data_IF_785041412353
#
_entry.id   IF_785041412353
#
_cell.length_a   1.000
_cell.length_b   1.000
_cell.length_c   1.000
_cell.angle_alpha   90.00
_cell.angle_beta   90.00
_cell.angle_gamma   90.00
#
_symmetry.space_group_name_H-M   'P 1'
#
loop_
_entity.id
_entity.type
_entity.pdbx_description
1 polymer ?
#
# COMPACT_ATOMS: atom_id res chain seq x y z
N UNK A 1 0.98 43.28 7.60
CA UNK A 1 1.24 42.49 8.74
C UNK A 1 0.33 41.38 8.60
N UNK A 2 0.10 40.91 8.14
CA UNK A 2 -1.25 39.69 8.84
C UNK A 2 -1.25 39.10 10.12
N UNK A 3 -1.95 39.67 11.50
CA UNK A 3 -2.25 39.00 12.58
C UNK A 3 -2.98 38.39 12.59
N UNK A 4 -2.73 36.64 12.91
CA UNK A 4 -3.30 35.96 12.96
C UNK A 4 -3.97 36.43 14.15
N UNK A 5 -5.57 36.27 14.14
CA UNK A 5 -6.89 36.57 15.30
C UNK A 5 -7.67 35.73 15.12
N UNK A 6 -7.82 34.56 14.31
CA UNK A 6 -8.55 33.56 14.51
C UNK A 6 -8.13 31.93 13.84
N UNK A 7 -8.82 31.23 14.02
CA UNK A 7 -8.75 30.17 13.76
C UNK A 7 -8.91 29.90 11.92
N UNK A 8 -9.51 30.94 11.23
CA UNK A 8 -9.69 30.51 10.16
C UNK A 8 -9.04 31.48 9.50
N UNK A 9 -8.10 32.42 9.69
CA UNK A 9 -7.06 33.53 9.92
C UNK A 9 -5.71 32.25 9.00
N UNK A 10 -5.52 31.64 9.42
CA UNK A 10 -4.28 30.81 9.23
C UNK A 10 -4.45 30.08 8.07
N UNK A 11 -5.34 29.46 7.81
CA UNK A 11 -5.72 29.01 6.40
C UNK A 11 -4.87 29.84 5.04
N UNK A 12 -5.46 30.63 5.20
CA UNK A 12 -5.42 32.02 4.10
C UNK A 12 -3.64 32.10 3.73
N UNK A 13 -3.34 32.06 5.16
CA UNK A 13 -1.66 32.61 5.01
C UNK A 13 -0.94 31.05 4.93
N UNK A 14 -1.11 30.40 5.19
CA UNK A 14 -1.23 28.25 5.08
C UNK A 14 -0.84 28.70 3.18
N UNK A 15 -2.26 28.79 2.59
CA UNK A 15 -2.15 28.85 1.26
C UNK A 15 -1.42 30.14 0.70
N UNK A 16 -1.09 30.99 0.94
CA UNK A 16 -0.10 32.25 0.33
C UNK A 16 1.13 31.95 0.65
N UNK A 17 1.89 31.21 1.42
CA UNK A 17 3.23 30.47 1.45
C UNK A 17 3.20 29.93 0.39
N UNK A 18 2.16 28.50 -0.19
CA UNK A 18 2.44 27.45 -1.24
C UNK A 18 1.90 28.27 -2.46
N UNK A 19 2.07 29.27 -3.04
CA UNK A 19 2.22 30.00 -4.36
C UNK A 19 3.18 29.89 -4.50
N UNK A 20 4.23 29.95 -3.83
CA UNK A 20 5.81 30.12 -3.89
C UNK A 20 6.29 28.57 -4.54
N UNK A 21 5.76 27.30 -4.23
CA UNK A 21 6.12 26.19 -4.73
C UNK A 21 6.36 26.16 -6.05
N UNK A 22 7.35 26.09 -6.72
CA UNK A 22 7.69 25.91 -8.25
C UNK A 22 6.65 24.54 -8.90
N UNK A 23 6.65 23.96 -8.40
CA UNK A 23 6.09 22.67 -8.84
C UNK A 23 4.35 23.08 -8.77
N UNK A 24 4.22 23.24 -10.15
CA UNK A 24 2.66 22.92 -9.83
C UNK A 24 1.70 22.10 -9.55
N UNK A 25 2.54 20.77 -9.37
CA UNK A 25 1.18 19.93 -9.07
C UNK A 25 1.53 19.37 -7.86
N UNK A 26 2.70 19.63 -6.90
CA UNK A 26 3.16 19.67 -5.62
C UNK A 26 1.98 20.63 -5.01
N UNK A 27 2.29 21.87 -5.61
CA UNK A 27 1.09 23.29 -5.41
C UNK A 27 0.16 23.00 -5.24
N UNK A 28 -0.30 22.57 -5.72
CA UNK A 28 -2.24 21.76 -5.90
C UNK A 28 -1.90 20.69 -5.32
N UNK A 29 -1.70 19.61 -4.49
CA UNK A 29 -1.61 18.33 -3.75
C UNK A 29 -1.81 19.12 -2.63
N UNK A 30 -0.49 20.16 -1.92
CA UNK A 30 -0.20 20.50 -0.68
C UNK A 30 -1.61 21.25 -0.15
N UNK A 31 -1.93 22.61 -1.68
CA UNK A 31 -2.95 23.35 -1.23
C UNK A 31 -4.02 22.41 -0.35
N UNK A 32 -4.34 21.19 -1.18
CA UNK A 32 -5.72 20.78 -0.99
C UNK A 32 -5.68 20.01 0.51
N UNK A 33 -4.02 19.45 0.47
CA UNK A 33 -4.16 18.58 2.00
C UNK A 33 -4.31 19.24 2.85
N UNK A 34 -3.74 20.53 2.88
CA UNK A 34 -4.15 21.98 3.88
C UNK A 34 -5.35 22.49 4.14
N UNK A 35 -5.84 22.60 2.95
CA UNK A 35 -7.57 22.76 3.22
C UNK A 35 -8.06 21.92 4.30
N UNK A 36 -8.10 20.33 3.39
CA UNK A 36 -8.56 19.32 4.05
C UNK A 36 -8.35 18.97 5.64
N UNK A 37 -7.08 19.07 6.12
CA UNK A 37 -6.44 19.15 7.29
C UNK A 37 -6.64 20.12 8.31
N UNK A 38 -6.87 21.78 7.78
CA UNK A 38 -8.15 22.43 8.78
C UNK A 38 -8.99 22.36 8.88
N UNK A 39 -9.77 22.04 8.25
CA UNK A 39 -10.93 21.69 8.21
C UNK A 39 -11.35 20.43 8.83
N UNK A 40 -10.51 19.48 8.83
CA UNK A 40 -10.77 18.30 10.03
C UNK A 40 -9.90 18.37 11.56
N UNK A 41 -8.90 19.57 11.56
CA UNK A 41 -9.01 19.85 13.01
C UNK A 41 -9.96 20.95 13.36
N UNK A 42 -11.12 21.61 12.67
CA UNK A 42 -11.84 22.30 13.18
C UNK A 42 -12.66 21.98 13.71
N UNK A 43 -13.44 20.72 12.87
CA UNK A 43 -14.75 19.81 12.50
C UNK A 43 -14.53 19.38 13.97
N UNK A 44 -13.68 18.42 14.74
CA UNK A 44 -13.16 17.63 15.14
C UNK A 44 -12.66 18.74 16.48
N UNK A 45 -12.65 19.81 16.83
CA UNK A 45 -12.07 20.42 17.56
C UNK A 45 -10.93 20.45 18.76
N UNK A 46 -10.10 19.59 17.99
CA UNK A 46 -8.77 19.09 18.64
C UNK A 46 -7.74 19.98 19.35
N UNK A 47 -8.30 19.74 20.27
CA UNK A 47 -7.47 20.32 21.48
C UNK A 47 -6.02 19.60 21.36
N UNK A 48 -5.08 20.84 22.54
CA UNK A 48 -3.62 20.39 22.81
C UNK A 48 -3.13 19.37 23.44
N UNK A 49 -3.34 18.65 24.27
CA UNK A 49 -3.56 17.32 24.34
C UNK A 49 -3.48 15.59 23.29
N UNK A 50 -4.74 16.46 22.73
CA UNK A 50 -5.21 15.06 21.63
C UNK A 50 -4.05 15.86 20.57
N UNK A 51 -3.62 16.62 20.17
CA UNK A 51 -2.40 17.81 18.80
C UNK A 51 -1.38 16.37 19.64
N UNK A 52 -0.59 17.00 20.54
CA UNK A 52 0.81 16.51 21.13
C UNK A 52 0.49 14.92 20.99
N UNK A 53 -0.39 14.01 21.15
CA UNK A 53 -0.41 12.67 21.14
C UNK A 53 -0.22 12.03 19.63
N UNK A 54 -0.96 13.01 18.58
CA UNK A 54 -0.99 12.82 17.51
C UNK A 54 0.17 13.30 16.60
N UNK A 55 1.25 14.44 17.07
CA UNK A 55 2.27 14.14 16.88
C UNK A 55 3.29 13.27 17.33
N UNK A 56 2.76 12.76 18.45
CA UNK A 56 4.13 11.61 19.14
C UNK A 56 3.52 10.25 18.29
N UNK A 57 2.28 10.28 17.87
CA UNK A 57 2.30 8.85 17.10
C UNK A 57 2.57 9.16 16.02
N UNK A 58 2.65 10.27 15.12
CA UNK A 58 3.41 10.62 13.76
C UNK A 58 4.67 10.04 13.64
N UNK A 59 5.27 10.70 15.10
CA UNK A 59 6.87 10.33 14.83
C UNK A 59 7.00 9.12 15.23
N UNK A 60 6.56 7.99 16.15
CA UNK A 60 6.49 6.77 16.05
C UNK A 60 6.53 6.07 14.91
N UNK A 61 5.79 5.99 14.03
CA UNK A 61 5.32 5.56 12.44
C UNK A 61 6.50 5.62 12.27
N UNK A 62 7.05 7.12 11.90
CA UNK A 62 8.84 7.24 11.07
C UNK A 62 9.75 6.50 11.92
N UNK A 63 9.59 6.69 12.62
CA UNK A 63 10.82 5.56 13.52
C UNK A 63 11.00 4.33 13.76
N UNK A 64 9.67 3.98 13.62
CA UNK A 64 9.16 2.25 13.57
C UNK A 64 9.74 1.78 12.28
N UNK A 65 9.75 2.82 11.17
CA UNK A 65 10.00 2.47 9.61
C UNK A 65 11.01 2.29 9.55
N UNK A 66 11.85 1.17 9.24
CA UNK A 66 13.08 0.45 8.70
C UNK A 66 13.40 0.03 7.44
N UNK A 67 14.28 -0.66 7.13
CA UNK A 67 14.73 -1.50 5.90
C UNK A 67 13.82 -2.85 5.46
N UNK A 68 13.34 -3.62 6.56
CA UNK A 68 12.72 -4.82 6.25
C UNK A 68 10.80 -4.23 6.67
N UNK A 69 10.53 -3.15 6.72
CA UNK A 69 9.15 -2.97 7.19
C UNK A 69 8.81 -1.08 6.54
N UNK A 70 7.88 -0.62 6.62
CA UNK A 70 7.34 0.70 6.32
C UNK A 70 6.08 1.03 7.37
N UNK A 71 6.50 1.07 8.28
CA UNK A 71 5.09 1.65 8.74
C UNK A 71 3.95 2.87 8.53
N UNK A 72 4.87 3.56 7.61
CA UNK A 72 4.42 4.85 6.82
C UNK A 72 3.20 4.33 5.58
N UNK A 73 3.31 3.14 5.21
CA UNK A 73 2.31 2.02 4.05
C UNK A 73 1.52 1.55 4.75
N UNK A 74 1.74 0.79 6.26
CA UNK A 74 0.83 0.11 6.57
C UNK A 74 -0.23 1.34 7.58
N UNK A 75 0.43 2.02 7.63
CA UNK A 75 -1.26 3.24 8.55
C UNK A 75 -1.74 3.58 7.68
N UNK A 76 -1.28 4.04 6.23
CA UNK A 76 -1.67 4.54 5.06
C UNK A 76 -3.01 3.49 4.38
N UNK A 77 -2.74 1.90 4.52
CA UNK A 77 -3.26 0.77 4.32
C UNK A 77 -4.45 0.56 5.41
N UNK A 78 -4.32 0.98 6.80
CA UNK A 78 -5.27 0.78 7.67
C UNK A 78 -5.95 1.93 7.42
N UNK A 79 -5.86 3.10 7.31
CA UNK A 79 -6.31 4.76 7.24
C UNK A 79 -7.53 4.24 5.58
N UNK A 80 -6.94 3.30 5.07
CA UNK A 80 -7.57 3.05 3.41
C UNK A 80 -7.32 3.73 2.39
N UNK A 81 -6.01 4.60 2.47
CA UNK A 81 -5.60 5.56 1.54
C UNK A 81 -4.91 4.58 0.21
N UNK A 82 -4.34 3.63 0.75
CA UNK A 82 -3.26 2.24 -0.28
C UNK A 82 -5.06 1.86 -1.17
N UNK A 83 -5.90 1.60 -0.49
CA UNK A 83 -6.61 1.15 -1.45
C UNK A 83 -7.70 1.80 -2.06
N UNK A 84 -7.45 3.50 -1.98
CA UNK A 84 -8.47 4.38 -2.63
C UNK A 84 -7.85 4.58 -3.69
N UNK A 85 -6.04 4.94 -3.62
CA UNK A 85 -5.13 5.64 -4.54
C UNK A 85 -4.97 4.33 -5.40
N UNK A 86 -4.86 2.78 -4.96
CA UNK A 86 -4.79 1.87 -5.96
C UNK A 86 -6.18 1.74 -7.32
N UNK A 87 -7.70 1.93 -6.24
CA UNK A 87 -8.37 1.98 -7.47
C UNK A 87 -8.64 3.02 -7.72
N UNK A 88 -8.72 4.42 -7.42
CA UNK A 88 -8.71 5.73 -8.87
C UNK A 88 -7.85 5.65 -10.14
N UNK A 89 -6.36 4.88 -9.44
CA UNK A 89 -5.46 5.03 -10.70
C UNK A 89 -5.58 3.66 -11.47
N UNK A 90 -6.18 2.57 -11.29
CA UNK A 90 -5.76 1.19 -11.81
C UNK A 90 -7.19 0.76 -11.88
N UNK A 91 -7.97 1.48 -11.83
CA UNK A 91 -9.77 0.71 -11.86
C UNK A 91 -9.81 0.89 -13.62
N UNK A 92 -10.54 0.34 -14.00
CA UNK A 92 -10.56 -0.11 -15.66
C UNK A 92 -13.02 -0.57 -15.35
N UNK A 93 -13.47 0.26 -15.81
CA UNK A 93 -15.11 -0.31 -15.73
C UNK A 93 -15.28 -1.78 -16.25
N UNK A 94 -14.00 -2.31 -17.52
CA UNK A 94 -14.37 -3.20 -18.12
C UNK A 94 -14.18 -4.69 -17.54
N UNK A 95 -14.64 -4.50 -16.48
CA UNK A 95 -14.78 -6.31 -15.67
C UNK A 95 -13.34 -7.27 -15.21
N UNK A 96 -12.20 -6.22 -15.24
CA UNK A 96 -10.74 -6.35 -15.04
C UNK A 96 -10.60 -7.18 -13.61
N UNK A 97 -9.64 -7.97 -13.40
CA UNK A 97 -9.57 -8.15 -11.63
C UNK A 97 -9.18 -6.60 -10.91
N UNK A 98 -9.40 -6.53 -10.00
CA UNK A 98 -9.37 -5.28 -9.48
C UNK A 98 -8.19 -4.65 -8.87
N UNK A 99 -7.35 -3.77 -9.26
CA UNK A 99 -5.99 -3.74 -8.43
C UNK A 99 -5.67 -3.64 -7.24
N UNK A 100 -4.91 -4.26 -6.44
CA UNK A 100 -4.58 -3.74 -4.93
C UNK A 100 -3.40 -3.58 -4.85
N UNK A 101 -3.00 -2.39 -3.79
CA UNK A 101 -1.32 -2.10 -4.15
C UNK A 101 -0.85 -3.36 -3.68
N UNK A 102 0.62 -3.33 -3.83
CA UNK A 102 1.83 -3.95 -3.88
C UNK A 102 1.87 -4.49 -2.29
N UNK A 103 2.23 -3.74 -1.40
CA UNK A 103 2.53 -3.84 -0.05
C UNK A 103 4.08 -3.63 0.22
N UNK A 104 4.03 -3.79 1.09
CA UNK A 104 5.48 -3.51 1.57
C UNK A 104 6.86 -5.23 1.56
N UNK A 105 5.70 -6.00 1.47
CA UNK A 105 6.34 -7.73 1.42
C UNK A 105 6.41 -8.05 0.53
N UNK A 106 7.09 -7.53 -1.05
CA UNK A 106 7.04 -8.29 -2.27
C UNK A 106 8.81 -8.14 -2.51
N UNK A 107 9.17 -9.42 -3.23
CA UNK A 107 10.52 -8.90 -3.37
C UNK A 107 10.98 -9.26 -4.48
N UNK A 108 11.45 -8.96 -5.44
CA UNK A 108 12.15 -9.36 -6.91
C UNK A 108 12.62 -10.63 -6.63
N UNK A 109 12.65 -11.30 -7.77
CA UNK A 109 13.34 -13.38 -7.98
C UNK A 109 12.42 -13.94 -7.34
N UNK A 110 11.52 -14.21 -7.04
CA UNK A 110 10.75 -15.09 -6.39
C UNK A 110 11.12 -16.02 -7.56
N UNK A 111 11.22 -17.62 -7.07
CA UNK A 111 11.61 -18.49 -7.55
C UNK A 111 10.90 -19.03 -8.81
N UNK A 112 10.96 -19.39 -10.13
CA UNK A 112 10.06 -20.05 -11.11
C UNK A 112 9.41 -21.24 -10.86
N UNK A 113 8.15 -21.79 -10.94
CA UNK A 113 7.69 -22.83 -10.63
C UNK A 113 6.66 -23.42 -11.84
N UNK A 114 6.33 -24.36 -11.91
CA UNK A 114 5.33 -24.89 -12.44
C UNK A 114 4.00 -25.33 -11.85
N UNK A 115 3.02 -25.25 -12.76
CA UNK A 115 1.83 -25.05 -11.92
C UNK A 115 1.69 -26.52 -11.46
N UNK A 116 0.90 -26.21 -10.19
CA UNK A 116 1.30 -27.64 -8.74
C UNK A 116 2.44 -27.33 -7.97
N UNK A 117 3.27 -26.96 -8.29
CA UNK A 117 4.18 -26.50 -7.40
C UNK A 117 3.68 -26.32 -6.26
N UNK A 118 4.45 -26.79 -5.16
CA UNK A 118 4.25 -26.15 -3.63
C UNK A 118 5.36 -25.07 -3.67
N UNK A 119 4.90 -23.56 -3.21
CA UNK A 119 5.70 -22.91 -3.06
C UNK A 119 6.28 -22.35 -1.47
N UNK A 120 5.70 -23.23 -0.60
CA UNK A 120 6.29 -23.89 0.88
C UNK A 120 7.32 -24.59 0.42
N UNK A 121 8.71 -23.68 0.91
CA UNK A 121 10.14 -24.19 0.87
C UNK A 121 10.44 -24.99 2.18
N UNK A 122 10.39 -24.45 3.37
CA UNK A 122 10.50 -24.84 4.38
C UNK A 122 9.43 -25.45 5.80
N UNK A 123 9.59 -26.48 6.40
CA UNK A 123 8.60 -26.98 7.06
C UNK A 123 7.24 -25.89 7.50
N UNK A 124 7.10 -25.55 6.65
CA UNK A 124 5.49 -24.66 7.18
C UNK A 124 4.60 -24.97 7.72
N UNK A 125 4.09 -24.34 9.02
CA UNK A 125 2.82 -25.14 9.14
C UNK A 125 1.69 -24.35 9.11
N UNK A 126 0.24 -25.60 9.37
CA UNK A 126 -0.74 -24.93 9.44
C UNK A 126 -1.42 -25.77 7.70
N UNK A 127 -2.59 -25.75 7.50
CA UNK A 127 -3.62 -26.49 6.77
C UNK A 127 -2.67 -26.23 5.43
N UNK A 128 -2.48 -27.21 4.38
CA UNK A 128 -2.55 -27.25 2.85
C UNK A 128 -3.46 -26.66 2.18
N UNK A 129 -2.97 -25.24 1.37
CA UNK A 129 -4.32 -24.35 0.64
C UNK A 129 -3.61 -24.90 -0.67
N UNK A 130 -4.39 -25.32 -1.64
CA UNK A 130 -4.54 -25.46 -3.26
C UNK A 130 -5.17 -24.16 -3.74
N UNK A 131 -4.30 -23.39 -4.81
CA UNK A 131 -4.92 -21.99 -5.43
C UNK A 131 -4.90 -22.51 -6.75
N UNK A 132 -5.98 -22.39 -7.54
CA UNK A 132 -5.84 -22.54 -9.20
C UNK A 132 -6.73 -21.23 -9.75
N UNK A 133 -6.07 -21.02 -11.39
CA UNK A 133 -7.21 -20.06 -11.75
C UNK A 133 -6.82 -19.99 -13.02
N UNK A 134 -7.60 -19.03 -13.86
CA UNK A 134 -7.01 -18.59 -15.14
C UNK A 134 -6.91 -17.82 -15.27
N UNK A 135 -6.03 -17.08 -16.13
CA UNK A 135 -5.64 -15.46 -16.71
C UNK A 135 -6.02 -15.68 -18.46
N UNK A 136 -7.02 -14.52 -18.15
CA UNK A 136 -7.82 -14.12 -19.76
C UNK A 136 -8.00 -12.48 -19.91
N UNK A 137 -8.04 -12.42 -21.22
CA UNK A 137 -7.98 -10.61 -21.65
C UNK A 137 -9.17 -10.74 -21.41
N UNK A 138 -9.41 -9.00 -21.55
CA UNK A 138 -11.07 -8.39 -21.71
C UNK A 138 -12.27 -9.03 -22.55
N UNK A 139 -11.56 -10.10 -23.45
CA UNK A 139 -12.83 -10.72 -24.38
C UNK A 139 -12.61 -11.83 -23.98
N UNK A 140 -12.24 -12.61 -23.01
CA UNK A 140 -12.63 -14.03 -22.19
C UNK A 140 -11.30 -14.91 -22.71
N UNK A 141 -10.89 -14.44 -23.48
CA UNK A 141 -9.93 -15.40 -24.32
C UNK A 141 -8.55 -15.40 -23.25
N UNK A 142 -8.64 -16.60 -23.39
CA UNK A 142 -7.36 -17.65 -22.20
C UNK A 142 -5.81 -16.46 -22.35
N UNK A 143 -4.77 -16.06 -21.27
CA UNK A 143 -3.68 -15.44 -21.76
C UNK A 143 -2.60 -16.90 -21.54
N UNK A 144 -1.87 -16.56 -22.48
CA UNK A 144 -0.82 -17.86 -22.55
C UNK A 144 1.06 -17.13 -22.28
N UNK A 145 1.51 -17.77 -21.34
CA UNK A 145 3.00 -16.90 -20.90
C UNK A 145 3.21 -16.16 -20.41
N UNK A 146 1.47 -15.86 -19.82
CA UNK A 146 1.31 -14.57 -18.50
C UNK A 146 2.27 -14.63 -17.35
N UNK A 147 3.27 -13.72 -17.08
CA UNK A 147 3.59 -14.20 -15.71
C UNK A 147 2.83 -13.68 -14.11
N UNK A 148 2.50 -15.08 -13.34
CA UNK A 148 1.84 -15.01 -11.81
C UNK A 148 2.63 -14.95 -10.97
N UNK A 149 3.18 -13.99 -10.22
CA UNK A 149 3.74 -14.25 -8.64
C UNK A 149 2.98 -13.63 -8.13
N UNK A 150 3.56 -14.87 -7.13
CA UNK A 150 2.78 -14.92 -5.41
C UNK A 150 3.34 -15.50 -4.72
N UNK A 151 3.06 -13.91 -3.48
CA UNK A 151 3.44 -14.34 -2.08
C UNK A 151 2.55 -14.23 -0.97
N UNK A 152 3.01 -14.80 -0.17
CA UNK A 152 1.88 -14.54 1.31
C UNK A 152 2.72 -14.67 2.71
N UNK A 153 2.24 -14.56 3.17
CA UNK A 153 2.63 -14.50 4.79
C UNK A 153 2.73 -16.51 5.51
N UNK A 154 3.82 -16.70 6.21
CA UNK A 154 3.18 -17.47 7.14
C UNK A 154 2.08 -17.63 7.87
N UNK A 155 1.45 -18.94 8.37
CA UNK A 155 0.74 -18.71 9.40
C UNK A 155 0.71 -18.31 10.70
N UNK A 156 1.88 -17.40 11.26
CA UNK A 156 2.00 -17.12 12.63
C UNK A 156 2.55 -15.43 11.89
N UNK A 157 1.97 -15.35 10.74
CA UNK A 157 1.80 -13.51 10.30
C UNK A 157 2.88 -12.77 9.82
N UNK A 158 3.90 -14.01 9.75
CA UNK A 158 5.05 -13.26 9.31
C UNK A 158 5.94 -13.64 7.85
N UNK A 159 5.97 -12.79 6.59
CA UNK A 159 7.10 -12.95 5.46
C UNK A 159 8.18 -13.42 5.94
N UNK A 160 8.75 -14.11 5.40
CA UNK A 160 10.12 -14.87 5.20
C UNK A 160 11.29 -13.82 5.68
N UNK A 161 11.31 -12.27 5.16
CA UNK A 161 12.18 -11.52 5.12
C UNK A 161 12.09 -10.71 6.32
N UNK A 162 11.09 -11.10 7.50
CA UNK A 162 10.50 -10.61 8.81
C UNK A 162 11.33 -11.82 9.83
N UNK A 163 11.09 -12.90 8.92
CA UNK A 163 11.41 -14.37 10.48
C UNK A 163 12.32 -14.84 9.49
N UNK A 164 13.18 -15.11 10.03
CA UNK A 164 15.21 -15.51 10.11
C UNK A 164 14.49 -17.58 10.07
N UNK A 165 13.69 -17.66 11.14
CA UNK A 165 13.71 -19.02 10.88
C UNK A 165 12.85 -20.19 9.53
N UNK A 166 12.18 -18.86 8.10
CA UNK A 166 11.85 -19.32 7.21
C UNK A 166 13.23 -19.49 5.94
N UNK A 167 13.07 -20.38 5.59
CA UNK A 167 14.10 -20.86 3.96
C UNK A 167 13.65 -19.74 3.26
N UNK A 168 14.87 -19.19 2.63
CA UNK A 168 14.87 -17.65 1.57
C UNK A 168 14.00 -18.16 1.09
N UNK A 169 13.26 -17.17 0.74
CA UNK A 169 11.98 -17.35 -0.85
C UNK A 169 11.16 -18.20 -0.17
N UNK A 170 11.11 -18.80 0.78
CA UNK A 170 9.47 -19.39 1.43
C UNK A 170 7.94 -18.59 1.40
N UNK A 171 7.43 -19.69 0.60
CA UNK A 171 5.97 -19.01 0.77
C UNK A 171 6.12 -18.19 -0.70
N UNK A 172 6.22 -17.70 -1.90
CA UNK A 172 6.95 -17.02 -2.68
C UNK A 172 7.08 -18.09 -4.08
N UNK A 173 6.29 -17.51 -5.13
CA UNK A 173 6.85 -18.45 -6.19
C UNK A 173 6.13 -17.73 -7.80
N UNK A 174 6.66 -18.28 -8.60
CA UNK A 174 6.08 -17.37 -10.05
C UNK A 174 6.33 -18.18 -11.29
N UNK A 175 4.97 -18.21 -11.61
CA UNK A 175 4.80 -19.51 -12.23
C UNK A 175 4.23 -18.95 -13.33
N UNK A 176 4.57 -19.22 -14.86
CA UNK A 176 4.00 -19.09 -16.37
C UNK A 176 2.51 -19.68 -16.89
N UNK A 177 1.44 -18.82 -17.58
CA UNK A 177 0.28 -20.06 -17.54
C UNK A 177 0.79 -20.55 -18.72
N UNK A 178 -0.27 -21.74 -19.13
CA UNK A 178 -0.28 -21.96 -20.30
C UNK A 178 -1.17 -22.10 -21.49
N UNK A 179 -0.68 -22.69 -22.87
CA UNK A 179 -1.73 -22.03 -23.51
C UNK A 179 -3.54 -22.33 -23.26
N UNK A 180 -4.13 -22.66 -22.19
CA UNK A 180 -5.65 -22.56 -21.53
C UNK A 180 -5.29 -21.40 -20.80
N UNK A 181 -4.45 -20.65 -20.57
CA UNK A 181 -4.40 -20.01 -19.56
C UNK A 181 -4.50 -20.19 -17.86
N UNK A 182 -3.74 -21.47 -17.64
CA UNK A 182 -3.95 -21.88 -16.16
C UNK A 182 -2.33 -21.42 -15.46
#
# INVERSE_FOLDING_TARGET
>A
MNIVTTPASVLDIALDAMTRTPDPRLREVMASLTRHLHAFVQEVRLNEDEFERALEFIVAIGQATGEKKNEVVLAADILGVSTLVALQNNQDPQGESPAALLGPFWRANAPDCQCGDSIARSGTPGVPLEVSGVVRDLQGRPLADAMVDVWQASPVGLYENQDPSQEDMNLRGRFRTDADGR
#
